data_IF_231449331042
#
_entry.id   IF_231449331042
#
_cell.length_a   1.000
_cell.length_b   1.000
_cell.length_c   1.000
_cell.angle_alpha   90.00
_cell.angle_beta   90.00
_cell.angle_gamma   90.00
#
_symmetry.space_group_name_H-M   'P 1'
#
loop_
_entity.id
_entity.type
_entity.pdbx_description
1 polymer ?
#
# COMPACT_ATOMS: atom_id res chain seq x y z
N UNK A 1 46.78 -13.81 -21.65
CA UNK A 1 45.71 -13.91 -20.21
C UNK A 1 44.30 -13.53 -20.95
N UNK A 2 43.91 -14.26 -21.55
CA UNK A 2 42.70 -13.29 -21.90
C UNK A 2 41.55 -13.48 -20.81
N UNK A 3 41.59 -13.87 -19.58
CA UNK A 3 40.80 -13.61 -18.48
C UNK A 3 40.68 -12.52 -17.77
N UNK A 4 42.12 -11.60 -17.78
CA UNK A 4 42.24 -10.51 -17.43
C UNK A 4 41.74 -9.47 -18.10
N UNK A 5 41.73 -9.46 -19.38
CA UNK A 5 41.59 -8.52 -20.51
C UNK A 5 39.56 -8.14 -20.13
N UNK A 6 39.32 -9.50 -20.22
CA UNK A 6 37.47 -10.22 -20.27
C UNK A 6 37.37 -9.13 -19.05
N UNK A 7 37.78 -9.37 -17.78
CA UNK A 7 37.18 -8.95 -16.59
C UNK A 7 37.05 -7.10 -16.64
N UNK A 8 38.22 -6.98 -16.77
CA UNK A 8 38.21 -5.66 -17.00
C UNK A 8 37.45 -4.79 -18.64
N UNK A 9 37.10 -5.64 -19.61
CA UNK A 9 36.06 -5.33 -20.71
C UNK A 9 34.52 -5.39 -19.88
N UNK A 10 34.38 -6.78 -18.83
CA UNK A 10 32.98 -6.83 -18.55
C UNK A 10 32.86 -5.10 -17.95
N UNK A 11 33.71 -5.23 -16.89
CA UNK A 11 33.68 -3.78 -16.09
C UNK A 11 33.18 -2.59 -16.69
N UNK A 12 33.70 -2.78 -17.72
CA UNK A 12 33.60 -1.41 -18.44
C UNK A 12 32.32 -1.48 -19.19
N UNK A 13 31.88 -2.66 -19.46
CA UNK A 13 30.99 -2.67 -20.57
C UNK A 13 29.43 -2.66 -19.41
N UNK A 14 29.65 -3.52 -18.22
CA UNK A 14 28.68 -4.25 -17.57
C UNK A 14 28.33 -2.61 -16.41
N UNK A 15 29.18 -2.23 -16.11
CA UNK A 15 29.10 -1.03 -15.53
C UNK A 15 28.00 0.11 -16.00
N UNK A 16 28.04 0.67 -17.09
CA UNK A 16 27.11 1.30 -17.69
C UNK A 16 25.37 0.71 -17.55
N UNK A 17 25.89 -0.60 -17.81
CA UNK A 17 24.44 -1.17 -17.90
C UNK A 17 23.93 -1.61 -16.64
N UNK A 18 24.89 -1.97 -15.76
CA UNK A 18 24.21 -1.92 -14.01
C UNK A 18 23.70 -0.73 -13.47
N UNK A 19 24.51 0.45 -14.03
CA UNK A 19 23.99 1.69 -13.41
C UNK A 19 22.14 2.01 -13.86
N UNK A 20 22.51 1.86 -15.13
CA UNK A 20 21.13 1.60 -16.11
C UNK A 20 19.94 1.32 -15.70
N UNK A 21 20.04 -0.28 -15.18
CA UNK A 21 19.34 -0.80 -14.36
C UNK A 21 18.96 -0.46 -13.08
N UNK A 22 19.93 0.03 -12.25
CA UNK A 22 19.60 0.69 -10.84
C UNK A 22 18.45 1.94 -11.00
N UNK A 23 18.56 2.72 -12.01
CA UNK A 23 17.78 3.61 -12.12
C UNK A 23 16.63 3.02 -12.27
N UNK A 24 16.02 2.29 -13.19
CA UNK A 24 15.10 1.50 -13.64
C UNK A 24 14.82 1.07 -12.53
N UNK A 25 15.24 0.38 -11.35
CA UNK A 25 14.65 -0.44 -10.24
C UNK A 25 14.13 0.86 -9.50
N UNK A 26 15.09 1.85 -9.23
CA UNK A 26 14.83 2.57 -8.34
C UNK A 26 13.38 3.28 -8.61
N UNK A 27 13.22 3.80 -10.32
CA UNK A 27 12.29 4.13 -11.04
C UNK A 27 10.58 2.99 -10.62
N UNK A 28 11.02 1.96 -10.49
CA UNK A 28 10.05 0.92 -10.03
C UNK A 28 9.82 0.78 -8.56
N UNK A 29 10.70 1.22 -7.35
CA UNK A 29 10.54 1.31 -6.42
C UNK A 29 9.75 2.30 -6.16
N UNK A 30 9.87 3.65 -6.89
CA UNK A 30 9.62 5.22 -6.35
C UNK A 30 7.74 4.37 -6.65
N UNK A 31 7.64 4.40 -8.03
CA UNK A 31 5.86 3.65 -8.51
C UNK A 31 5.27 2.79 -7.22
N UNK A 32 5.66 2.08 -7.01
CA UNK A 32 5.31 1.05 -6.09
C UNK A 32 5.04 1.60 -4.71
N UNK A 33 5.91 2.55 -4.16
CA UNK A 33 5.66 3.05 -2.69
C UNK A 33 4.61 4.41 -2.96
N UNK A 34 4.12 5.08 -4.17
CA UNK A 34 3.10 5.85 -4.71
C UNK A 34 2.18 5.37 -4.46
N UNK A 35 2.19 3.95 -5.19
CA UNK A 35 0.58 3.33 -5.29
C UNK A 35 0.36 2.69 -3.96
N UNK A 36 1.29 2.25 -3.17
CA UNK A 36 1.41 1.65 -1.97
C UNK A 36 0.70 2.97 -0.64
N UNK A 37 1.27 4.23 -1.04
CA UNK A 37 0.62 5.62 -0.35
C UNK A 37 -0.83 5.63 -0.86
N UNK A 38 -0.60 5.68 -1.82
CA UNK A 38 -2.19 5.68 -2.37
C UNK A 38 -3.61 4.56 -1.59
N UNK A 39 -2.96 3.26 -1.47
CA UNK A 39 -3.55 2.08 -1.23
C UNK A 39 -4.17 2.34 0.63
N UNK A 40 -2.79 2.93 0.97
CA UNK A 40 -2.95 2.76 3.03
C UNK A 40 -3.73 4.10 2.65
N UNK A 41 -4.02 5.13 1.83
CA UNK A 41 -4.88 5.79 2.08
C UNK A 41 -6.45 5.56 1.95
N UNK A 42 -6.10 4.93 0.58
CA UNK A 42 -7.79 3.84 0.82
C UNK A 42 -8.42 2.96 1.71
N UNK A 43 -7.35 2.45 2.23
CA UNK A 43 -7.86 1.72 3.27
C UNK A 43 -8.02 2.63 4.44
N UNK A 44 -7.67 3.68 4.69
CA UNK A 44 -7.76 4.20 5.92
C UNK A 44 -9.03 4.90 5.58
N UNK A 45 -9.61 5.61 4.83
CA UNK A 45 -10.91 6.04 4.38
C UNK A 45 -11.86 4.94 4.51
N UNK A 46 -11.87 3.89 3.80
CA UNK A 46 -12.62 2.56 4.42
C UNK A 46 -13.09 2.29 5.37
N UNK A 47 -12.32 2.15 6.26
CA UNK A 47 -12.13 1.91 7.78
C UNK A 47 -12.78 3.01 8.43
N UNK A 48 -12.55 4.08 8.10
CA UNK A 48 -13.45 5.33 8.56
C UNK A 48 -14.95 5.33 8.81
N UNK A 49 -14.95 4.94 6.55
CA UNK A 49 -16.24 4.50 6.76
C UNK A 49 -17.33 3.64 7.59
N UNK A 50 -16.09 2.64 7.78
CA UNK A 50 -16.70 1.22 8.27
C UNK A 50 -17.04 1.46 9.54
N UNK A 51 -16.06 2.14 10.24
CA UNK A 51 -16.13 2.69 11.74
C UNK A 51 -17.61 3.64 11.96
N UNK A 52 -17.87 4.70 11.18
CA UNK A 52 -19.08 5.50 10.95
C UNK A 52 -20.37 4.65 11.16
N UNK A 53 -20.64 3.51 9.97
CA UNK A 53 -21.33 2.49 10.07
C UNK A 53 -21.68 1.70 10.81
N UNK A 54 -20.64 1.31 11.71
CA UNK A 54 -21.15 0.48 12.69
C UNK A 54 -21.24 1.34 13.71
N UNK A 55 -21.00 2.50 13.96
CA UNK A 55 -21.43 3.29 15.34
C UNK A 55 -22.87 4.14 15.13
N UNK A 56 -23.57 3.98 13.70
CA UNK A 56 -24.55 3.92 13.28
C UNK A 56 -25.70 2.82 13.41
N UNK A 57 -25.36 1.60 12.98
CA UNK A 57 -25.76 0.73 13.79
C UNK A 57 -26.41 -0.12 15.09
N UNK A 58 -24.58 0.96 16.04
CA UNK A 58 -24.70 0.17 17.67
C UNK A 58 -25.98 1.24 17.88
N UNK A 59 -26.29 2.17 17.37
CA UNK A 59 -27.35 3.75 18.08
C UNK A 59 -28.53 2.85 17.79
N UNK A 60 -28.78 2.45 16.56
CA UNK A 60 -29.99 2.14 15.96
C UNK A 60 -30.83 0.58 16.67
N UNK A 61 -29.35 -0.01 17.28
CA UNK A 61 -29.68 -1.15 17.57
C UNK A 61 -30.12 -1.24 19.33
N UNK A 62 -29.47 0.45 19.97
CA UNK A 62 -30.16 1.01 21.07
C UNK A 62 -31.15 1.59 21.19
N UNK A 63 -32.03 2.12 20.47
CA UNK A 63 -33.03 2.69 19.95
C UNK A 63 -33.85 1.43 19.80
N UNK A 64 -33.77 0.54 19.15
CA UNK A 64 -35.29 -0.47 18.84
C UNK A 64 -34.76 -1.19 20.32
N UNK A 65 -33.80 -1.42 21.28
CA UNK A 65 -33.93 -1.96 22.60
C UNK A 65 -34.65 -0.96 23.53
N UNK A 66 -34.70 -0.10 23.51
CA UNK A 66 -35.51 1.09 23.93
C UNK A 66 -36.26 1.20 23.88
N UNK A 67 -37.04 1.08 22.34
CA UNK A 67 -38.38 0.67 21.91
C UNK A 67 -39.52 -0.31 22.36
N UNK A 68 -38.73 -1.50 22.37
CA UNK A 68 -38.96 -2.45 22.48
C UNK A 68 -39.50 -2.56 24.19
N UNK A 69 -38.62 -2.40 24.89
CA UNK A 69 -38.45 -1.94 26.36
C UNK A 69 -39.86 -1.15 27.10
N UNK A 70 -39.94 -0.35 26.15
CA UNK A 70 -41.04 0.75 26.45
C UNK A 70 -42.43 0.12 25.56
N UNK A 71 -42.63 -0.60 24.44
CA UNK A 71 -43.64 -1.37 23.92
C UNK A 71 -44.12 -2.38 24.87
N UNK A 72 -43.12 -2.75 25.58
CA UNK A 72 -43.45 -4.51 26.56
C UNK A 72 -44.16 -4.26 28.05
N UNK A 73 -43.74 -3.09 28.66
CA UNK A 73 -44.61 -2.58 29.88
C UNK A 73 -45.81 -2.10 29.19
#
# INVERSE_FOLDING_TARGET
>A
MPDFLSIHELQNISYPALEKQEEVLRGKIRELNDELVTLLVSRDELKTEQDAVMADCEDLQALLTTLVKETTV
#
